data_IF_165120511368
#
_entry.id   IF_165120511368
#
_cell.length_a   1.000
_cell.length_b   1.000
_cell.length_c   1.000
_cell.angle_alpha   90.00
_cell.angle_beta   90.00
_cell.angle_gamma   90.00
#
_symmetry.space_group_name_H-M   'P 1'
#
loop_
_entity.id
_entity.type
_entity.pdbx_description
1 polymer ?
#
# COMPACT_ATOMS: atom_id res chain seq x y z
N UNK A 1 24.23 1.95 -25.28
CA UNK A 1 23.39 2.41 -23.45
C UNK A 1 22.95 1.18 -23.01
N UNK A 2 22.79 0.31 -22.07
CA UNK A 2 22.26 -0.51 -21.32
C UNK A 2 20.90 0.32 -21.25
N UNK A 3 19.86 -0.71 -21.60
CA UNK A 3 18.47 -0.24 -21.29
C UNK A 3 18.73 -0.75 -19.79
N UNK A 4 17.72 0.23 -18.68
CA UNK A 4 17.49 0.02 -17.12
C UNK A 4 16.60 -0.91 -17.42
N UNK A 5 16.13 -2.11 -16.47
CA UNK A 5 15.42 -2.75 -16.30
C UNK A 5 14.09 -2.25 -15.27
N UNK A 6 13.37 -1.33 -16.01
CA UNK A 6 12.32 -1.18 -14.68
C UNK A 6 11.34 -2.00 -14.27
N UNK A 7 11.15 -2.67 -12.92
CA UNK A 7 9.81 -3.70 -12.99
C UNK A 7 8.92 -2.81 -12.96
N UNK A 8 7.46 -3.21 -13.24
CA UNK A 8 6.40 -3.23 -13.20
C UNK A 8 5.39 -3.70 -11.82
N UNK A 9 4.78 -2.98 -11.25
CA UNK A 9 3.49 -3.47 -10.68
C UNK A 9 2.52 -3.02 -10.16
N UNK A 10 1.35 -3.73 -10.68
CA UNK A 10 0.06 -3.28 -10.66
C UNK A 10 -0.77 -4.19 -9.77
N UNK A 11 -1.30 -3.04 -8.62
CA UNK A 11 -2.28 -3.58 -8.04
C UNK A 11 -3.97 -3.50 -8.82
N UNK A 12 -4.44 -4.07 -8.63
CA UNK A 12 -6.03 -4.05 -9.04
C UNK A 12 -6.69 -5.10 -7.76
N UNK A 13 -6.89 -3.97 -6.94
CA UNK A 13 -7.82 -4.01 -5.53
C UNK A 13 -9.38 -4.16 -6.02
N UNK A 14 -9.77 -4.23 -7.36
CA UNK A 14 -11.14 -4.52 -7.82
C UNK A 14 -10.84 -6.36 -7.90
N UNK A 15 -9.83 -6.88 -8.41
CA UNK A 15 -10.28 -7.97 -9.55
C UNK A 15 -9.16 -8.89 -8.22
N UNK A 16 -8.88 -8.18 -7.09
CA UNK A 16 -8.30 -8.42 -5.59
C UNK A 16 -7.02 -9.35 -5.83
N UNK A 17 -5.91 -8.38 -6.83
CA UNK A 17 -4.91 -8.94 -7.56
C UNK A 17 -3.60 -8.60 -7.52
N UNK A 18 -2.75 -8.78 -7.74
CA UNK A 18 -1.31 -8.09 -7.70
C UNK A 18 -0.46 -8.82 -9.09
N UNK A 19 -0.10 -7.91 -9.84
CA UNK A 19 0.90 -8.64 -11.18
C UNK A 19 1.66 -7.80 -11.25
N UNK A 20 2.96 -8.78 -10.72
CA UNK A 20 4.29 -7.91 -10.76
C UNK A 20 5.04 -8.37 -12.52
N UNK A 21 5.56 -7.04 -13.57
CA UNK A 21 5.77 -7.48 -14.87
C UNK A 21 7.12 -7.07 -15.26
N UNK A 22 8.13 -7.48 -15.60
CA UNK A 22 9.28 -6.87 -15.99
C UNK A 22 9.40 -6.98 -17.12
N UNK A 23 10.27 -6.13 -18.01
CA UNK A 23 10.43 -5.95 -19.50
C UNK A 23 10.76 -7.13 -20.27
N UNK A 24 11.28 -8.21 -19.58
CA UNK A 24 11.55 -9.33 -19.97
C UNK A 24 10.17 -10.59 -20.15
N UNK A 25 8.45 -9.91 -20.07
CA UNK A 25 7.91 -10.56 -19.85
C UNK A 25 7.25 -11.81 -18.87
N UNK A 26 8.32 -11.72 -17.48
CA UNK A 26 8.00 -13.00 -16.95
C UNK A 26 6.56 -11.74 -16.37
N UNK A 27 5.42 -12.41 -16.13
CA UNK A 27 4.31 -11.95 -15.44
C UNK A 27 4.28 -13.06 -14.31
N UNK A 28 4.43 -12.72 -13.20
CA UNK A 28 3.62 -12.96 -11.56
C UNK A 28 2.48 -12.67 -11.39
N UNK A 29 1.41 -13.36 -11.16
CA UNK A 29 0.43 -13.18 -10.38
C UNK A 29 0.18 -13.52 -9.50
N UNK A 30 -0.26 -12.83 -8.38
CA UNK A 30 -0.91 -13.28 -7.01
C UNK A 30 -2.19 -13.00 -6.63
N UNK A 31 -3.35 -13.60 -6.59
CA UNK A 31 -4.77 -13.44 -5.90
C UNK A 31 -4.40 -12.92 -4.16
N UNK A 32 -5.13 -11.91 -4.04
CA UNK A 32 -5.24 -11.52 -2.72
C UNK A 32 -6.39 -12.05 -2.19
N UNK A 33 -6.61 -12.52 -0.99
CA UNK A 33 -7.89 -13.25 0.09
C UNK A 33 -9.28 -12.48 -0.73
N UNK A 34 -10.19 -12.88 -1.15
CA UNK A 34 -11.44 -12.63 -1.45
C UNK A 34 -12.54 -11.89 -0.75
N UNK A 35 -12.13 -12.15 0.28
CA UNK A 35 -13.26 -12.12 1.81
C UNK A 35 -13.12 -10.51 2.35
N UNK A 36 -11.17 -9.93 1.94
CA UNK A 36 -11.04 -9.00 2.46
C UNK A 36 -11.41 -7.72 1.74
N UNK A 37 -11.66 -6.57 2.31
CA UNK A 37 -11.99 -4.98 1.33
C UNK A 37 -10.26 -4.51 1.44
N UNK A 38 -9.97 -3.76 0.53
CA UNK A 38 -8.87 -3.42 0.20
C UNK A 38 -8.75 -1.71 -0.23
N UNK A 39 -7.90 -0.91 0.28
CA UNK A 39 -8.06 0.39 0.13
C UNK A 39 -6.19 1.22 0.13
N UNK A 40 -6.09 1.76 -1.15
CA UNK A 40 -4.91 2.43 -1.38
C UNK A 40 -4.59 3.75 -1.14
N UNK A 41 -3.86 4.63 -1.15
CA UNK A 41 -3.59 5.75 -0.46
C UNK A 41 -2.74 6.46 -1.87
N UNK A 42 -2.61 6.03 -2.76
CA UNK A 42 -1.98 6.77 -3.29
C UNK A 42 -2.00 7.81 -4.71
N UNK A 43 -3.66 7.04 -5.43
CA UNK A 43 -4.34 8.69 -6.13
C UNK A 43 -5.81 7.60 -5.62
N UNK A 44 -6.80 8.60 -4.70
CA UNK A 44 -8.03 8.83 -4.35
C UNK A 44 -8.55 8.52 -5.59
N UNK A 45 -9.56 7.37 -5.30
CA UNK A 45 -10.56 7.39 -6.06
C UNK A 45 -10.20 5.96 -7.02
N UNK A 46 -8.88 5.67 -7.59
CA UNK A 46 -8.72 4.47 -7.92
C UNK A 46 -8.42 3.38 -7.40
N UNK A 47 -9.10 2.03 -8.01
CA UNK A 47 -9.29 0.80 -7.47
C UNK A 47 -7.55 -0.17 -8.05
N UNK A 48 -7.28 0.35 -8.84
CA UNK A 48 -6.52 0.12 -9.69
C UNK A 48 -4.44 1.16 -9.28
N UNK A 49 -3.92 0.66 -9.08
CA UNK A 49 -2.25 1.50 -9.09
C UNK A 49 -1.50 0.67 -9.93
N UNK A 50 -0.71 1.39 -10.62
CA UNK A 50 0.17 1.18 -11.59
C UNK A 50 1.53 1.88 -10.86
N UNK A 51 2.63 1.02 -10.51
CA UNK A 51 3.72 1.54 -9.96
C UNK A 51 4.89 0.71 -10.58
N UNK A 52 5.84 1.92 -10.53
CA UNK A 52 7.08 1.55 -11.55
C UNK A 52 8.24 1.71 -10.10
N UNK A 53 9.46 0.50 -10.68
CA UNK A 53 10.22 0.43 -9.40
C UNK A 53 11.54 1.26 -10.31
N UNK A 54 12.38 1.56 -9.27
CA UNK A 54 13.86 2.13 -10.22
C UNK A 54 14.17 0.95 -9.87
N UNK A 55 15.87 0.76 -10.52
CA UNK A 55 16.55 -0.46 -10.61
C UNK A 55 17.44 -1.24 -8.97
N UNK A 56 17.01 0.13 -7.95
CA UNK A 56 17.41 -0.22 -6.84
C UNK A 56 16.11 -0.39 -6.10
N UNK A 57 14.80 -1.32 -6.58
CA UNK A 57 13.75 -1.30 -6.04
C UNK A 57 12.92 0.02 -5.33
N UNK A 58 13.20 1.33 -5.68
CA UNK A 58 12.88 2.31 -5.07
C UNK A 58 11.81 2.99 -5.70
N UNK A 59 10.66 3.31 -5.19
CA UNK A 59 9.23 4.14 -5.71
C UNK A 59 9.63 5.46 -5.91
N UNK A 60 8.88 6.25 -6.64
CA UNK A 60 8.63 7.61 -6.87
C UNK A 60 7.92 8.33 -5.89
N UNK A 61 6.55 7.29 -5.24
CA UNK A 61 5.85 8.20 -4.39
C UNK A 61 5.58 6.96 -2.79
N UNK A 62 5.69 8.23 -2.11
CA UNK A 62 5.42 6.75 -0.87
C UNK A 62 3.96 6.21 -0.59
N UNK A 63 3.52 5.46 -0.52
CA UNK A 63 1.45 5.13 -0.56
C UNK A 63 1.40 3.87 1.09
N UNK A 64 0.24 3.86 1.22
CA UNK A 64 0.02 2.57 2.33
C UNK A 64 -1.26 1.72 1.53
N UNK A 65 -1.30 1.16 2.01
CA UNK A 65 -2.57 -0.61 1.88
C UNK A 65 -3.59 -0.17 2.83
N UNK A 66 -4.58 0.09 2.78
CA UNK A 66 -5.79 -0.85 4.05
C UNK A 66 -6.06 -1.79 3.72
N UNK A 67 -6.16 -2.70 5.00
CA UNK A 67 -7.39 -3.82 4.85
C UNK A 67 -7.88 -3.94 5.69
N UNK A 68 -9.29 -4.15 5.57
CA UNK A 68 -10.28 -4.40 6.00
C UNK A 68 -11.34 -5.96 6.34
N UNK A 69 -11.34 -6.08 7.58
CA UNK A 69 -12.37 -7.19 7.21
C UNK A 69 -13.91 -7.42 6.73
N UNK A 70 -14.66 -8.05 6.73
CA UNK A 70 -16.03 -8.43 6.26
C UNK A 70 -16.80 -7.70 7.14
N UNK A 71 -17.09 -6.49 8.28
CA UNK A 71 -17.44 -5.63 8.73
C UNK A 71 -16.86 -3.85 8.26
N UNK A 72 -16.36 -4.19 7.54
CA UNK A 72 -15.55 -2.77 6.82
C UNK A 72 -14.66 -2.68 8.21
N UNK A 73 -14.48 -2.90 8.79
CA UNK A 73 -13.30 -2.21 10.19
C UNK A 73 -12.17 -2.70 9.78
N UNK A 74 -11.24 -1.70 9.99
CA UNK A 74 -9.48 -1.62 9.61
C UNK A 74 -9.17 -2.55 10.60
N UNK A 75 -7.89 -3.47 9.94
CA UNK A 75 -6.96 -4.54 10.95
C UNK A 75 -6.07 -4.04 10.45
N UNK A 76 -5.52 -4.04 8.92
CA UNK A 76 -3.96 -4.23 9.06
C UNK A 76 -3.45 -2.81 7.87
N UNK A 77 -2.26 -2.08 8.05
CA UNK A 77 -1.95 -0.60 7.58
C UNK A 77 -0.48 -1.82 6.26
N UNK A 78 -0.51 -1.72 5.54
CA UNK A 78 1.07 -1.59 4.85
C UNK A 78 1.59 -0.67 4.43
N UNK A 79 2.52 -0.21 4.13
CA UNK A 79 2.89 1.38 4.07
C UNK A 79 4.04 1.41 3.18
N UNK A 80 3.86 1.91 1.98
CA UNK A 80 5.46 1.70 0.78
C UNK A 80 6.28 3.43 1.39
N UNK A 81 7.26 3.27 1.82
CA UNK A 81 7.90 4.40 1.74
C UNK A 81 9.09 4.62 0.62
N UNK A 82 9.27 5.28 -0.55
CA UNK A 82 9.81 5.90 -0.96
C UNK A 82 10.57 7.12 -0.50
N UNK A 83 12.52 7.25 -0.56
CA UNK A 83 12.97 8.23 0.12
C UNK A 83 13.91 8.58 -1.36
N UNK A 84 14.20 9.51 -0.85
CA UNK A 84 15.79 10.22 -1.79
C UNK A 84 17.00 10.29 -1.57
N UNK A 85 17.23 10.14 -0.26
CA UNK A 85 17.93 9.55 0.33
C UNK A 85 18.75 8.32 0.41
N UNK A 86 17.89 7.42 0.61
CA UNK A 86 18.21 5.80 1.08
C UNK A 86 18.57 4.88 -0.09
N UNK A 87 17.84 5.46 -1.13
CA UNK A 87 17.95 4.26 -1.89
C UNK A 87 17.16 3.17 -2.25
N UNK A 88 16.36 2.77 -1.32
CA UNK A 88 15.83 1.35 -1.40
C UNK A 88 13.95 1.68 -1.06
N UNK A 89 13.58 0.83 -1.27
CA UNK A 89 12.17 0.69 -0.26
C UNK A 89 12.20 0.09 1.06
N UNK A 90 10.93 0.88 1.71
CA UNK A 90 10.83 0.61 2.67
C UNK A 90 9.20 -0.05 3.01
N UNK A 91 9.55 -1.02 3.05
CA UNK A 91 7.83 -1.13 3.91
C UNK A 91 7.72 -1.68 5.39
N UNK A 92 6.47 -1.08 5.86
CA UNK A 92 6.22 -1.38 7.36
C UNK A 92 5.00 -1.70 7.48
N UNK A 93 4.76 -3.05 8.38
CA UNK A 93 3.03 -3.44 8.26
C UNK A 93 3.02 -3.16 9.67
N UNK A 94 1.60 -2.36 9.70
CA UNK A 94 1.03 -2.27 11.09
C UNK A 94 -0.19 -3.05 11.43
N UNK A 95 -0.62 -3.27 12.42
CA UNK A 95 -1.51 -4.05 13.15
C UNK A 95 -2.53 -3.14 14.32
N UNK A 96 -3.88 -2.76 13.59
CA UNK A 96 -5.00 -2.18 14.32
C UNK A 96 -5.32 -2.74 16.38
N UNK A 97 -4.86 -1.50 16.96
CA UNK A 97 -4.72 -1.77 18.28
C UNK A 97 -6.80 -1.94 18.60
N UNK A 98 -6.96 -2.63 19.31
CA UNK A 98 -8.32 -2.63 20.21
C UNK A 98 -8.98 -1.15 20.99
N UNK A 99 -8.67 -0.07 20.28
CA UNK A 99 -8.67 1.44 21.21
C UNK A 99 -10.43 1.43 20.25
N UNK A 100 -10.00 2.28 19.09
CA UNK A 100 -10.88 2.85 18.05
C UNK A 100 -11.53 1.87 17.13
N UNK A 101 -12.59 2.52 16.62
CA UNK A 101 -12.99 1.92 15.20
C UNK A 101 -12.25 2.66 13.64
N UNK A 102 -12.16 2.06 12.73
CA UNK A 102 -11.63 2.77 12.12
C UNK A 102 -12.18 2.23 10.67
N UNK A 103 -13.00 2.98 9.66
CA UNK A 103 -14.06 2.35 8.97
C UNK A 103 -13.56 2.65 7.81
N UNK A 104 -14.13 1.71 6.78
CA UNK A 104 -13.90 1.99 5.27
C UNK A 104 -14.48 3.24 4.82
N UNK A 105 -15.18 3.94 5.01
CA UNK A 105 -16.45 5.52 4.69
C UNK A 105 -15.19 6.51 5.47
N UNK A 106 -14.28 6.57 6.48
CA UNK A 106 -13.70 7.69 6.76
C UNK A 106 -11.94 7.01 6.59
N UNK A 107 -11.99 6.65 6.09
CA UNK A 107 -9.80 5.70 5.68
C UNK A 107 -9.58 6.94 5.37
N UNK A 108 -9.59 7.31 4.49
CA UNK A 108 -9.09 8.64 3.29
C UNK A 108 -9.08 10.01 4.41
N UNK A 109 -9.96 10.31 5.32
CA UNK A 109 -10.09 11.66 5.88
C UNK A 109 -9.03 11.42 7.06
N UNK A 110 -9.11 9.92 7.81
CA UNK A 110 -8.20 9.55 8.88
C UNK A 110 -6.65 9.14 8.60
N UNK A 111 -6.29 8.87 7.23
CA UNK A 111 -5.54 8.74 6.67
C UNK A 111 -4.17 10.20 6.45
N UNK A 112 -5.15 11.47 6.02
CA UNK A 112 -4.42 12.65 5.52
C UNK A 112 -4.29 12.97 7.15
N UNK A 113 -5.01 13.38 8.12
CA UNK A 113 -5.15 13.21 9.91
C UNK A 113 -4.13 13.15 10.10
N UNK A 114 -3.84 11.22 10.32
CA UNK A 114 -2.53 10.62 11.07
C UNK A 114 -1.37 10.77 10.35
N UNK A 115 -1.25 11.76 8.76
CA UNK A 115 -0.23 12.09 8.24
C UNK A 115 0.56 12.74 8.55
N UNK A 116 -0.54 13.90 9.19
CA UNK A 116 0.38 15.06 10.30
C UNK A 116 0.09 15.20 11.08
N UNK A 117 -0.16 14.39 11.76
CA UNK A 117 -0.06 14.07 13.73
C UNK A 117 0.16 12.58 13.56
N UNK A 118 1.51 12.46 13.49
CA UNK A 118 1.75 10.84 14.03
C UNK A 118 1.64 10.22 15.18
N UNK A 119 1.81 10.93 16.32
CA UNK A 119 1.34 10.50 17.87
C UNK A 119 0.36 9.64 17.67
N UNK A 120 -0.65 10.48 17.04
CA UNK A 120 -2.14 9.74 17.17
C UNK A 120 -2.22 8.54 16.34
N UNK A 121 -1.50 8.23 15.14
CA UNK A 121 -1.10 7.15 14.26
C UNK A 121 -0.65 6.34 15.04
N UNK A 122 0.38 6.28 16.11
CA UNK A 122 1.09 5.30 17.03
C UNK A 122 0.10 4.80 18.58
N UNK A 123 -0.99 5.62 18.50
CA UNK A 123 -2.19 5.42 19.59
C UNK A 123 -2.88 4.25 18.87
N UNK A 124 -3.13 4.15 17.61
CA UNK A 124 -4.10 3.14 17.23
C UNK A 124 -3.77 1.96 16.67
N UNK A 125 -2.24 2.30 16.04
CA UNK A 125 -1.10 1.19 15.55
C UNK A 125 -0.26 0.66 15.97
N UNK A 126 0.17 -0.67 16.20
CA UNK A 126 0.64 -1.77 16.17
C UNK A 126 1.91 -2.02 15.49
N UNK A 127 3.21 -1.29 15.30
CA UNK A 127 4.28 -2.02 13.83
C UNK A 127 4.35 -3.90 14.10
N UNK A 128 4.39 -3.99 13.28
CA UNK A 128 5.05 -5.95 13.36
C UNK A 128 6.02 -5.97 12.45
#
# INVERSE_FOLDING_TARGET
MKQKTKQELQLDLSAKKIIISNKSLKIQEIQLPKDLIYYHTHISNLKKLKLSFTENGNISKSFSIYIFNRAKKVRYKISFYGFDKSRFLKINNYRKKKNSEITYSNIDEYHKNTNEDRETFYVDWRKE
#
